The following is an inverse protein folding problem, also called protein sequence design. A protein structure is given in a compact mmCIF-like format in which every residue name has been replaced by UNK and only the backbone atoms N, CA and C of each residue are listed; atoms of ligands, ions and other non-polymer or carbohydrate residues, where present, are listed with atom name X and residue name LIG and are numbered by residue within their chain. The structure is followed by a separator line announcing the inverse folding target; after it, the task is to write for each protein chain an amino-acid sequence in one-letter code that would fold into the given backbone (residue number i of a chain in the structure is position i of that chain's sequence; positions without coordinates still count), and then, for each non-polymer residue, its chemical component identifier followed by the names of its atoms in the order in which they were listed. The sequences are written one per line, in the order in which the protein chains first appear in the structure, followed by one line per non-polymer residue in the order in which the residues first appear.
data_IF_785954163681
#
_entry.id   IF_785954163681
#
_cell.length_a   1.000
_cell.length_b   1.000
_cell.length_c   1.000
_cell.angle_alpha   90.00
_cell.angle_beta   90.00
_cell.angle_gamma   90.00
#
_symmetry.space_group_name_H-M   'P 1'
#
loop_
_entity.id
_entity.type
_entity.pdbx_description
1 polymer ?
#
# COMPACT_ATOMS: atom_id res chain seq x y z
N UNK A 1 52.86 11.63 -4.43
CA UNK A 1 54.25 10.99 -5.15
C UNK A 1 53.38 11.06 -6.63
N UNK A 2 53.49 12.66 -7.41
CA UNK A 2 52.87 12.71 -8.63
C UNK A 2 54.15 12.00 -9.74
N UNK A 3 53.04 11.13 -9.72
CA UNK A 3 53.89 9.90 -11.56
C UNK A 3 54.60 11.19 -12.33
N UNK A 4 55.61 11.46 -12.78
CA UNK A 4 56.30 12.02 -13.92
C UNK A 4 55.13 12.27 -15.07
N UNK A 5 54.70 13.76 -15.12
CA UNK A 5 53.57 13.57 -16.20
C UNK A 5 53.73 13.12 -17.59
N UNK A 6 53.00 11.94 -18.03
CA UNK A 6 53.30 10.97 -19.17
C UNK A 6 53.31 12.44 -20.68
N UNK A 7 54.34 12.57 -21.35
CA UNK A 7 54.26 13.40 -22.76
C UNK A 7 52.95 12.32 -23.44
N UNK A 8 51.38 13.22 -23.62
CA UNK A 8 50.82 12.44 -24.58
C UNK A 8 51.07 13.09 -25.90
N UNK A 9 50.48 12.53 -26.69
CA UNK A 9 50.31 13.00 -27.87
C UNK A 9 48.79 12.94 -28.29
N UNK A 10 48.44 13.89 -28.90
CA UNK A 10 46.97 14.51 -29.70
C UNK A 10 46.46 12.77 -29.83
N UNK A 11 46.43 12.01 -30.35
CA UNK A 11 46.33 10.50 -30.62
C UNK A 11 45.97 9.74 -29.30
N UNK A 12 46.40 10.19 -28.42
CA UNK A 12 46.52 9.93 -27.26
C UNK A 12 45.54 10.06 -26.27
N UNK A 13 45.23 11.43 -26.20
CA UNK A 13 44.65 12.43 -25.42
C UNK A 13 43.17 12.12 -26.23
N UNK A 14 42.74 11.89 -27.06
CA UNK A 14 41.48 12.07 -28.02
C UNK A 14 41.25 10.51 -27.93
N UNK A 15 42.04 9.19 -27.47
CA UNK A 15 41.03 8.06 -27.47
C UNK A 15 41.04 8.04 -26.21
N UNK A 16 41.21 8.27 -25.12
CA UNK A 16 41.26 8.40 -23.52
C UNK A 16 39.55 9.16 -23.72
N UNK A 17 39.58 10.76 -24.29
CA UNK A 17 38.54 10.82 -24.27
C UNK A 17 37.07 10.23 -25.10
N UNK A 18 37.43 9.75 -26.47
CA UNK A 18 36.50 9.29 -26.95
C UNK A 18 36.05 8.03 -26.07
N UNK A 19 36.50 7.19 -25.37
CA UNK A 19 36.50 6.04 -24.75
C UNK A 19 35.40 6.61 -22.99
N UNK A 20 35.95 7.70 -22.89
CA UNK A 20 34.88 7.73 -21.95
C UNK A 20 33.43 8.58 -21.99
N UNK A 21 33.46 8.97 -23.52
CA UNK A 21 32.17 9.69 -24.33
C UNK A 21 31.44 8.44 -24.53
N UNK A 22 32.50 7.57 -25.21
CA UNK A 22 30.91 6.04 -25.30
C UNK A 22 30.79 5.19 -23.92
N UNK A 23 31.59 5.29 -23.17
CA UNK A 23 30.90 4.92 -21.75
C UNK A 23 29.96 5.79 -21.33
N UNK A 24 29.54 6.94 -21.13
CA UNK A 24 28.59 7.82 -20.93
C UNK A 24 27.39 7.56 -21.57
N UNK A 25 27.58 7.95 -23.38
CA UNK A 25 26.53 7.40 -24.13
C UNK A 25 26.02 5.63 -23.84
N UNK A 26 26.92 4.84 -23.14
CA UNK A 26 26.31 3.65 -22.81
C UNK A 26 25.54 3.93 -21.43
N UNK A 27 26.04 4.44 -20.69
CA UNK A 27 25.02 4.93 -19.23
C UNK A 27 24.25 5.54 -19.51
N UNK A 28 23.69 7.16 -20.28
CA UNK A 28 22.47 7.22 -20.92
C UNK A 28 21.70 6.01 -21.48
N UNK A 29 22.02 5.29 -22.22
CA UNK A 29 20.99 4.40 -22.92
C UNK A 29 20.35 3.19 -21.63
N UNK A 30 21.58 3.09 -20.79
CA UNK A 30 21.16 2.23 -19.77
C UNK A 30 19.72 2.54 -18.61
N UNK A 31 19.88 4.35 -18.56
CA UNK A 31 19.11 5.14 -17.92
C UNK A 31 18.07 4.84 -18.35
N UNK A 32 17.70 5.33 -19.78
CA UNK A 32 16.04 5.18 -20.45
C UNK A 32 15.54 3.62 -20.41
N UNK A 33 16.89 2.20 -20.31
CA UNK A 33 15.90 1.35 -19.98
C UNK A 33 15.71 1.29 -19.20
N UNK A 34 16.09 1.23 -18.10
CA UNK A 34 15.63 1.66 -16.13
C UNK A 34 14.42 2.39 -16.36
N UNK A 35 14.30 3.48 -16.71
CA UNK A 35 13.21 4.20 -16.70
C UNK A 35 11.60 3.75 -17.18
N UNK A 36 11.92 2.96 -18.61
CA UNK A 36 11.10 2.01 -19.55
C UNK A 36 10.77 0.91 -18.49
N UNK A 37 11.76 0.58 -18.09
CA UNK A 37 11.29 -0.88 -17.40
C UNK A 37 10.57 -0.45 -16.09
N UNK A 38 10.52 0.37 -15.40
CA UNK A 38 9.98 0.99 -14.28
C UNK A 38 8.53 1.59 -14.64
N UNK A 39 8.29 2.20 -15.62
CA UNK A 39 6.96 2.08 -16.03
C UNK A 39 6.36 1.07 -16.80
N UNK A 40 6.57 -0.08 -17.21
CA UNK A 40 6.18 -1.51 -17.60
C UNK A 40 5.63 -1.67 -15.81
N UNK A 41 6.48 -1.84 -15.04
CA UNK A 41 6.37 -2.78 -13.29
C UNK A 41 5.05 -1.97 -13.12
N UNK A 42 4.91 -0.33 -13.25
CA UNK A 42 3.76 -0.23 -12.67
C UNK A 42 2.46 -0.32 -13.42
N UNK A 43 2.64 -0.44 -14.86
CA UNK A 43 0.91 -0.49 -15.93
C UNK A 43 0.88 -1.96 -15.12
N UNK A 44 1.71 -2.47 -14.76
CA UNK A 44 1.48 -4.31 -14.38
C UNK A 44 0.81 -4.07 -13.19
N UNK A 45 1.76 -3.33 -12.03
CA UNK A 45 0.65 -3.53 -11.05
C UNK A 45 -0.39 -2.74 -11.27
N UNK A 46 -0.60 -1.85 -11.72
CA UNK A 46 -2.37 -1.32 -11.70
C UNK A 46 -3.69 -2.21 -12.55
N UNK A 47 -2.56 -3.05 -13.74
CA UNK A 47 -3.57 -4.12 -14.20
C UNK A 47 -3.91 -5.06 -13.76
N UNK A 48 -2.92 -5.73 -12.52
CA UNK A 48 -3.25 -6.68 -11.21
C UNK A 48 -4.02 -6.44 -10.30
N UNK A 49 -4.04 -5.00 -9.87
CA UNK A 49 -4.98 -4.07 -9.29
C UNK A 49 -6.14 -4.03 -9.59
N UNK A 50 -6.59 -4.09 -11.04
CA UNK A 50 -7.85 -3.79 -11.42
C UNK A 50 -8.31 -5.42 -12.03
N UNK A 51 -7.41 -6.50 -11.59
CA UNK A 51 -7.63 -7.70 -12.38
C UNK A 51 -8.42 -8.00 -10.93
N UNK A 52 -7.57 -8.19 -9.50
CA UNK A 52 -7.83 -8.57 -8.72
C UNK A 52 -9.32 -7.78 -8.03
N UNK A 53 -9.69 -6.15 -8.22
CA UNK A 53 -10.62 -5.89 -7.71
C UNK A 53 -11.81 -6.42 -8.52
N UNK A 54 -11.60 -6.69 -9.60
CA UNK A 54 -12.78 -7.09 -10.64
C UNK A 54 -13.07 -8.70 -10.41
N UNK A 55 -11.86 -9.36 -9.72
CA UNK A 55 -12.09 -10.83 -9.29
C UNK A 55 -13.19 -10.81 -8.31
N UNK A 56 -12.80 -9.93 -6.87
CA UNK A 56 -13.31 -9.44 -5.65
C UNK A 56 -14.34 -9.14 -5.90
N UNK A 57 -14.81 -8.33 -6.56
CA UNK A 57 -16.54 -7.97 -6.98
C UNK A 57 -17.20 -8.78 -7.23
N UNK A 58 -16.67 -10.06 -8.17
CA UNK A 58 -17.31 -10.84 -8.45
C UNK A 58 -18.04 -11.70 -7.55
N UNK A 59 -17.02 -11.99 -6.26
CA UNK A 59 -16.72 -12.84 -5.16
C UNK A 59 -17.36 -12.19 -4.32
N UNK A 60 -17.89 -11.27 -3.99
CA UNK A 60 -18.60 -9.69 -2.81
C UNK A 60 -19.99 -10.14 -3.76
N UNK A 61 -20.65 -10.18 -5.31
CA UNK A 61 -21.65 -10.40 -5.72
C UNK A 61 -22.71 -11.65 -5.37
N UNK A 62 -21.24 -12.69 -5.47
CA UNK A 62 -21.77 -14.07 -5.66
C UNK A 62 -22.07 -13.80 -3.88
N UNK A 63 -21.58 -13.51 -2.92
CA UNK A 63 -21.76 -13.69 -1.73
C UNK A 63 -23.05 -13.44 -1.10
N UNK A 64 -23.23 -11.81 -1.75
CA UNK A 64 -24.55 -11.43 -1.68
C UNK A 64 -25.68 -12.12 -2.27
N UNK A 65 -25.78 -12.55 -3.40
CA UNK A 65 -26.36 -13.29 -3.78
C UNK A 65 -27.06 -14.55 -3.13
N UNK A 66 -26.12 -15.10 -2.57
CA UNK A 66 -26.41 -16.50 -1.63
C UNK A 66 -26.96 -16.13 -0.72
N UNK A 67 -26.76 -14.86 0.28
CA UNK A 67 -27.17 -13.95 1.54
C UNK A 67 -28.89 -13.71 1.10
N UNK A 68 -29.19 -13.27 -0.05
CA UNK A 68 -30.28 -12.77 -0.22
C UNK A 68 -31.30 -14.10 -0.59
N UNK A 69 -30.89 -14.84 -1.44
CA UNK A 69 -31.67 -15.96 -1.20
C UNK A 69 -32.01 -17.08 -0.28
N UNK A 70 -31.31 -17.41 0.83
CA UNK A 70 -30.79 -17.48 1.99
C UNK A 70 -32.38 -17.03 2.75
N UNK A 71 -32.27 -15.25 3.04
CA UNK A 71 -32.88 -14.44 3.28
C UNK A 71 -34.82 -14.66 2.81
N UNK A 72 -34.90 -14.87 0.92
CA UNK A 72 -36.05 -14.97 0.74
C UNK A 72 -36.79 -15.94 1.02
N UNK A 73 -35.66 -17.06 1.11
CA UNK A 73 -36.33 -18.48 1.22
C UNK A 73 -37.08 -18.86 2.73
N UNK A 74 -36.64 -18.06 3.72
CA UNK A 74 -37.12 -18.33 5.24
C UNK A 74 -38.19 -17.18 5.26
N UNK A 75 -38.10 -15.99 4.81
CA UNK A 75 -39.35 -14.89 4.66
C UNK A 75 -41.16 -15.38 3.83
N UNK A 76 -40.67 -15.86 2.74
CA UNK A 76 -41.74 -17.11 2.02
C UNK A 76 -42.31 -17.55 2.51
N UNK A 77 -41.75 -18.41 4.04
CA UNK A 77 -42.31 -19.85 4.70
C UNK A 77 -42.93 -18.92 5.38
N UNK A 78 -42.61 -18.01 6.74
CA UNK A 78 -43.23 -17.38 7.37
C UNK A 78 -44.70 -16.48 6.80
N UNK A 79 -44.53 -15.75 5.92
CA UNK A 79 -45.62 -15.39 5.31
C UNK A 79 -46.33 -16.36 5.03
N UNK A 80 -46.95 -17.55 3.96
CA UNK A 80 -47.28 -19.02 4.13
C UNK A 80 -47.94 -19.41 5.23
N UNK A 81 -47.84 -19.07 6.49
CA UNK A 81 -48.75 -19.50 7.23
C UNK A 81 -49.93 -18.35 7.53
N UNK A 82 -51.20 -18.76 7.90
CA UNK A 82 -52.34 -18.12 7.54
C UNK A 82 -52.59 -16.81 9.09
N UNK A 83 -51.91 -15.98 9.03
CA UNK A 83 -51.45 -14.80 9.85
C UNK A 83 -51.67 -13.63 9.31
N UNK A 84 -52.59 -13.20 8.59
CA UNK A 84 -53.43 -11.84 8.63
C UNK A 84 -53.83 -11.26 9.58
N UNK A 85 -53.93 -11.88 10.86
CA UNK A 85 -54.64 -11.16 12.06
C UNK A 85 -54.04 -10.81 12.71
N UNK A 86 -52.07 -10.74 12.72
CA UNK A 86 -51.16 -10.67 13.73
C UNK A 86 -50.90 -9.32 13.41
N UNK A 87 -51.31 -8.46 12.61
CA UNK A 87 -50.74 -7.31 11.57
C UNK A 87 -50.93 -5.88 12.48
N UNK A 88 -50.52 -6.17 14.11
CA UNK A 88 -49.95 -5.21 14.66
C UNK A 88 -48.64 -5.74 15.50
N UNK A 89 -47.55 -4.78 14.92
CA UNK A 89 -46.10 -5.25 15.44
C UNK A 89 -46.01 -5.21 17.29
N UNK A 90 -47.15 -4.91 17.97
CA UNK A 90 -47.07 -4.91 19.16
C UNK A 90 -47.52 -6.65 20.11
N UNK A 91 -47.34 -7.78 19.44
CA UNK A 91 -47.36 -8.99 19.97
C UNK A 91 -46.80 -9.88 19.28
N UNK A 92 -45.74 -9.41 19.06
CA UNK A 92 -44.31 -10.02 18.40
C UNK A 92 -43.79 -11.19 19.56
N UNK A 93 -43.81 -12.38 20.09
CA UNK A 93 -43.58 -12.87 21.00
C UNK A 93 -41.78 -12.78 21.10
N UNK A 94 -40.74 -12.43 22.16
CA UNK A 94 -39.65 -12.40 21.87
C UNK A 94 -38.58 -13.31 21.40
N UNK A 95 -38.82 -14.55 21.21
CA UNK A 95 -37.44 -15.23 19.85
C UNK A 95 -38.15 -15.21 18.81
N UNK A 96 -39.62 -14.95 18.39
CA UNK A 96 -40.19 -14.64 17.09
C UNK A 96 -39.36 -13.29 16.70
N UNK A 97 -39.20 -12.30 17.62
CA UNK A 97 -38.31 -11.01 17.27
C UNK A 97 -37.37 -11.10 16.89
N UNK A 98 -36.32 -12.05 17.82
CA UNK A 98 -34.94 -12.74 17.21
C UNK A 98 -34.67 -13.05 15.99
N UNK A 99 -35.77 -13.67 15.76
CA UNK A 99 -35.64 -14.48 14.56
C UNK A 99 -35.87 -13.45 13.28
N UNK A 100 -36.74 -12.24 13.98
CA UNK A 100 -36.34 -11.45 12.67
C UNK A 100 -35.69 -10.72 12.57
N UNK A 101 -35.19 -10.20 13.64
CA UNK A 101 -33.71 -9.62 13.36
C UNK A 101 -32.18 -9.98 13.08
N UNK A 102 -32.53 -11.64 13.49
CA UNK A 102 -31.45 -12.27 12.37
C UNK A 102 -31.50 -12.84 11.50
N UNK A 103 -32.78 -12.91 10.45
CA UNK A 103 -33.21 -12.63 9.07
C UNK A 103 -32.92 -11.07 8.56
N UNK A 104 -33.33 -9.74 8.97
CA UNK A 104 -32.85 -8.25 9.05
C UNK A 104 -31.36 -8.26 8.73
N UNK A 105 -30.90 -9.05 9.80
CA UNK A 105 -28.81 -8.55 9.27
C UNK A 105 -28.42 -9.55 8.41
N UNK A 106 -28.92 -10.81 7.88
CA UNK A 106 -28.59 -11.32 6.96
C UNK A 106 -28.74 -10.42 5.52
N UNK A 107 -29.85 -9.56 5.63
CA UNK A 107 -29.98 -9.00 4.79
C UNK A 107 -30.04 -7.67 4.64
N UNK A 108 -29.38 -6.89 5.66
CA UNK A 108 -28.43 -6.08 5.33
C UNK A 108 -27.27 -6.18 4.86
N UNK A 109 -26.44 -7.26 5.45
CA UNK A 109 -25.42 -8.09 4.97
C UNK A 109 -25.26 -8.38 3.50
N UNK A 110 -26.59 -9.03 2.67
CA UNK A 110 -26.54 -8.71 1.65
C UNK A 110 -26.71 -7.80 1.03
N UNK A 111 -27.10 -6.47 1.04
CA UNK A 111 -27.25 -5.38 0.38
C UNK A 111 -25.57 -4.81 0.26
N UNK A 112 -24.89 -4.74 1.89
CA UNK A 112 -23.44 -4.38 2.03
C UNK A 112 -22.39 -4.96 1.06
N UNK A 113 -22.38 -5.87 1.23
CA UNK A 113 -22.32 -6.59 -0.43
C UNK A 113 -22.00 -6.86 -1.71
N UNK A 114 -23.62 -6.22 -2.00
CA UNK A 114 -24.05 -5.77 -3.26
C UNK A 114 -23.14 -4.29 -3.08
N UNK A 115 -23.00 -3.63 -2.72
CA UNK A 115 -22.69 -2.53 -2.55
C UNK A 115 -20.79 -2.19 -2.57
N UNK A 116 -20.51 -2.63 -1.82
CA UNK A 116 -18.36 -3.52 -2.32
C UNK A 116 -18.57 -3.70 -3.32
N UNK A 117 -18.95 -4.48 -3.98
CA UNK A 117 -19.02 -4.99 -5.37
C UNK A 117 -19.18 -3.69 -6.38
N UNK A 118 -20.16 -3.29 -5.98
CA UNK A 118 -20.30 -1.99 -6.65
C UNK A 118 -19.06 -0.75 -6.80
N UNK A 119 -19.06 -0.03 -5.71
CA UNK A 119 -17.76 0.68 -5.38
C UNK A 119 -16.57 -0.31 -6.22
N UNK A 120 -16.15 -1.33 -5.92
CA UNK A 120 -15.23 -1.98 -6.64
C UNK A 120 -15.34 -1.79 -8.33
N UNK A 121 -16.34 -1.88 -8.80
CA UNK A 121 -16.85 -2.13 -10.40
C UNK A 121 -16.91 -0.35 -10.82
N UNK A 122 -17.33 0.34 -9.92
CA UNK A 122 -17.93 1.79 -10.36
C UNK A 122 -16.64 2.85 -10.13
N UNK A 123 -15.98 2.55 -8.61
CA UNK A 123 -15.13 3.22 -8.07
C UNK A 123 -13.75 3.14 -8.22
N UNK A 124 -13.37 2.30 -7.73
CA UNK A 124 -12.05 1.58 -7.23
C UNK A 124 -11.48 1.14 -9.03
N UNK A 125 -11.75 0.21 -9.53
CA UNK A 125 -11.20 -0.09 -11.18
C UNK A 125 -11.14 0.88 -12.26
N UNK A 126 -12.26 1.77 -12.33
CA UNK A 126 -11.87 2.92 -13.10
C UNK A 126 -10.87 3.99 -12.32
N UNK A 127 -10.51 3.97 -11.63
CA UNK A 127 -9.30 5.27 -10.86
C UNK A 127 -8.40 4.18 -11.11
N UNK A 128 -7.63 2.75 -11.10
CA UNK A 128 -6.63 2.16 -11.47
C UNK A 128 -6.27 2.45 -12.98
N UNK A 129 -7.34 2.17 -13.88
CA UNK A 129 -7.64 2.32 -15.02
C UNK A 129 -7.16 3.96 -15.69
N UNK A 130 -7.37 4.89 -14.69
CA UNK A 130 -7.23 6.46 -15.07
C UNK A 130 -6.00 6.57 -14.56
N UNK A 131 -5.54 6.15 -13.59
CA UNK A 131 -3.88 6.28 -13.09
C UNK A 131 -2.79 5.79 -14.12
N UNK A 132 -3.31 4.44 -15.09
CA UNK A 132 -2.56 3.66 -15.76
C UNK A 132 -2.46 4.85 -17.08
N UNK A 133 -3.55 5.08 -17.55
CA UNK A 133 -3.60 5.99 -18.85
C UNK A 133 -2.67 7.92 -18.64
N UNK A 134 -2.75 8.26 -17.12
CA UNK A 134 -2.08 9.17 -16.75
C UNK A 134 -0.79 8.66 -16.35
N UNK A 135 -0.36 7.90 -15.96
CA UNK A 135 0.88 6.81 -15.86
C UNK A 135 1.96 7.23 -17.11
N UNK A 136 0.61 6.44 -18.20
CA UNK A 136 1.28 6.15 -19.25
C UNK A 136 1.91 7.75 -20.17
N UNK A 137 0.69 8.62 -19.81
CA UNK A 137 1.16 9.72 -20.97
C UNK A 137 2.14 10.36 -20.55
N UNK A 138 2.15 11.08 -18.69
CA UNK A 138 3.37 11.25 -18.47
C UNK A 138 4.47 10.72 -18.25
N UNK A 139 4.52 9.88 -18.53
CA UNK A 139 6.23 8.81 -18.68
C UNK A 139 6.27 8.81 -20.13
N UNK A 140 5.41 9.10 -21.27
CA UNK A 140 6.21 9.50 -22.40
C UNK A 140 6.69 11.14 -22.70
N UNK A 141 5.76 11.88 -21.92
CA UNK A 141 6.49 13.33 -21.77
C UNK A 141 7.85 13.35 -21.43
N UNK A 142 8.12 13.08 -19.72
CA UNK A 142 9.19 12.80 -19.21
C UNK A 142 10.25 12.07 -20.08
N UNK A 143 10.35 10.94 -20.71
CA UNK A 143 10.71 10.52 -22.00
C UNK A 143 11.01 11.34 -23.26
N UNK A 144 10.36 12.35 -23.47
CA UNK A 144 10.71 13.23 -24.31
C UNK A 144 11.53 14.30 -23.72
N UNK A 145 11.53 14.80 -22.90
CA UNK A 145 12.44 15.58 -21.40
C UNK A 145 13.84 14.81 -21.17
N UNK A 146 14.16 13.61 -20.91
CA UNK A 146 14.92 13.25 -20.70
C UNK A 146 15.66 12.98 -22.08
N UNK A 147 15.50 12.46 -23.39
CA UNK A 147 15.79 12.29 -24.73
C UNK A 147 16.83 13.67 -24.89
N UNK A 148 16.16 15.31 -24.60
CA UNK A 148 16.42 16.03 -24.92
C UNK A 148 17.58 16.62 -24.00
N UNK A 149 17.50 16.50 -22.67
CA UNK A 149 18.67 16.49 -22.02
C UNK A 149 19.93 15.49 -22.08
N UNK A 150 19.46 14.11 -22.74
CA UNK A 150 20.59 13.76 -23.36
C UNK A 150 20.90 13.75 -24.45
N UNK A 151 20.74 14.56 -25.63
CA UNK A 151 21.21 15.23 -26.72
C UNK A 151 21.92 16.33 -26.23
N UNK A 152 21.60 17.05 -25.85
CA UNK A 152 22.10 18.35 -25.39
C UNK A 152 23.40 18.19 -24.44
N UNK A 153 23.45 17.05 -23.17
CA UNK A 153 24.81 16.44 -22.87
C UNK A 153 25.84 16.19 -24.09
N UNK A 154 25.16 15.13 -25.26
CA UNK A 154 26.01 15.01 -25.58
C UNK A 154 26.44 15.93 -26.88
N UNK A 155 25.58 17.54 -27.29
CA UNK A 155 26.34 18.32 -27.96
C UNK A 155 27.16 19.19 -27.07
N UNK A 156 27.61 19.16 -25.99
CA UNK A 156 28.57 19.55 -25.04
C UNK A 156 29.90 19.22 -25.01
N UNK A 157 29.65 17.63 -24.69
CA UNK A 157 30.55 16.71 -24.98
C UNK A 157 31.31 16.34 -26.16
N UNK A 158 30.68 16.87 -27.77
CA UNK A 158 31.14 16.72 -28.93
C UNK A 158 32.16 17.80 -29.09
N UNK A 159 31.71 19.26 -28.72
CA UNK A 159 31.93 20.57 -28.92
C UNK A 159 33.42 20.40 -27.99
N UNK A 160 33.72 19.69 -26.98
CA UNK A 160 35.21 19.76 -26.35
C UNK A 160 36.26 18.86 -26.71
N UNK A 161 35.56 17.55 -27.75
CA UNK A 161 36.18 17.16 -28.78
C UNK A 161 36.98 18.43 -29.57
N UNK A 162 36.13 18.70 -30.56
CA UNK A 162 36.46 20.02 -31.31
C UNK A 162 37.53 20.92 -31.08
N UNK A 163 36.97 21.87 -29.24
CA UNK A 163 38.06 22.46 -29.12
C UNK A 163 39.74 22.22 -28.69
N UNK A 164 39.17 20.67 -28.10
CA UNK A 164 40.47 20.03 -27.58
C UNK A 164 41.49 19.96 -29.22
N UNK A 165 41.05 19.62 -29.80
CA UNK A 165 41.33 18.91 -31.17
C UNK A 165 42.66 20.58 -31.90
N UNK A 166 41.23 21.43 -31.62
CA UNK A 166 41.60 22.77 -32.35
C UNK A 166 43.00 23.03 -30.93
N UNK A 167 42.78 23.03 -29.81
CA UNK A 167 44.11 23.21 -29.06
C UNK A 167 45.18 22.78 -29.44
N UNK A 168 45.10 21.10 -29.81
CA UNK A 168 46.69 20.55 -29.53
C UNK A 168 47.07 20.79 -31.20
N UNK A 169 46.38 21.13 -32.27
CA UNK A 169 46.89 21.65 -33.25
C UNK A 169 47.63 23.04 -33.25
N UNK A 170 47.27 23.88 -32.87
CA UNK A 170 47.64 24.86 -32.52
C UNK A 170 49.15 24.96 -31.83
N UNK A 171 48.94 24.24 -30.80
CA UNK A 171 50.01 23.57 -29.95
C UNK A 171 51.85 23.12 -30.66
N UNK A 172 50.92 21.88 -31.28
CA UNK A 172 51.94 21.90 -31.97
C UNK A 172 52.87 22.54 -33.02
N UNK A 173 51.88 23.66 -33.46
CA UNK A 173 52.27 24.26 -34.41
C UNK A 173 53.21 25.22 -33.96
N UNK A 174 53.10 26.01 -32.56
CA UNK A 174 54.13 26.68 -31.57
C UNK A 174 54.75 25.82 -31.54
N UNK A 175 54.94 24.46 -31.00
CA UNK A 175 56.36 24.12 -30.38
C UNK A 175 57.41 23.68 -31.85
N UNK A 176 56.72 23.13 -32.97
CA UNK A 176 57.02 23.35 -34.24
C UNK A 176 58.07 24.65 -34.77
N UNK A 177 57.40 26.03 -34.32
CA UNK A 177 57.50 27.19 -34.72
C UNK A 177 59.32 27.44 -33.66
N UNK A 178 59.04 26.94 -32.43
CA UNK A 178 60.41 27.61 -31.36
C UNK A 178 61.03 26.73 -31.69
N UNK A 179 60.70 25.05 -32.24
CA UNK A 179 61.66 24.46 -32.41
C UNK A 179 62.99 25.10 -34.09
N UNK A 180 62.03 25.69 -35.11
CA UNK A 180 62.77 26.04 -36.03
C UNK A 180 63.44 27.54 -35.88
N UNK A 181 62.61 28.39 -34.66
CA UNK A 181 63.51 29.24 -33.76
C UNK A 181 65.33 29.47 -33.28
N UNK A 182 64.84 28.49 -32.41
CA UNK A 182 65.86 27.90 -31.85
C UNK A 182 67.00 26.72 -32.61
N UNK A 183 66.57 26.60 -33.79
CA UNK A 183 67.84 26.20 -34.57
C UNK A 183 68.86 27.09 -35.30
N UNK A 184 67.36 28.37 -35.55
CA UNK A 184 68.41 29.67 -36.46
C UNK A 184 69.35 30.34 -35.21
N UNK A 185 68.81 30.33 -33.92
CA UNK A 185 69.52 30.78 -33.26
C UNK A 185 70.93 30.60 -32.81
N UNK A 186 71.01 28.77 -33.01
CA UNK A 186 72.02 28.39 -32.95
C UNK A 186 72.62 28.41 -34.17
N UNK A 187 72.32 28.47 -35.40
CA UNK A 187 73.20 29.04 -36.38
C UNK A 187 74.18 30.27 -36.54
N UNK A 188 73.08 31.25 -36.30
CA UNK A 188 73.70 32.62 -35.66
C UNK A 188 74.90 32.78 -34.59
N UNK A 189 74.45 31.65 -33.90
CA UNK A 189 75.26 32.01 -32.26
C UNK A 189 76.59 31.14 -33.18
N UNK A 190 76.66 30.24 -34.35
CA UNK A 190 77.99 29.26 -34.87
C UNK A 190 78.10 30.35 -36.01
N UNK A 191 77.61 31.51 -36.33
CA UNK A 191 78.14 31.96 -37.73
C UNK A 191 79.10 33.37 -37.20
N UNK A 192 78.67 33.63 -35.93
CA UNK A 192 79.07 34.64 -34.68
C UNK A 192 80.47 34.24 -34.37
N UNK A 193 79.96 33.15 -33.73
CA UNK A 193 81.27 32.08 -33.03
C UNK A 193 82.76 32.08 -34.04
N UNK A 194 82.36 32.25 -35.49
CA UNK A 194 83.20 31.70 -36.25
C UNK A 194 83.70 32.87 -36.55
N UNK A 195 82.90 34.02 -36.67
CA UNK A 195 83.68 35.55 -37.16
C UNK A 195 84.37 35.97 -35.90
N UNK A 196 83.94 35.85 -34.78
CA UNK A 196 85.40 36.17 -33.77
C UNK A 196 86.67 35.43 -33.44
N UNK A 197 86.54 33.99 -34.40
CA UNK A 197 87.63 33.08 -33.60
C UNK A 197 88.27 33.67 -35.26
N UNK A 198 88.24 34.35 -36.23
CA UNK A 198 88.81 34.16 -37.25
C UNK A 198 89.54 35.92 -37.31
N UNK A 199 89.17 36.91 -36.52
CA UNK A 199 89.39 38.00 -35.92
C UNK A 199 90.90 37.87 -35.00
N UNK A 200 90.55 36.93 -34.37
CA UNK A 200 91.89 36.61 -33.18
C UNK A 200 93.24 36.03 -34.25
N UNK A 201 93.06 35.71 -35.64
CA UNK A 201 94.07 35.13 -35.92
C UNK A 201 94.80 35.82 -36.69
N UNK A 202 94.34 37.19 -36.73
CA UNK A 202 95.23 38.04 -37.88
C UNK A 202 96.16 39.24 -36.96
N UNK A 203 97.16 38.78 -36.93
CA UNK A 203 98.63 39.73 -36.81
C UNK A 203 99.48 39.90 -37.94
N UNK A 204 99.64 40.83 -37.79
CA UNK A 204 100.01 41.73 -39.03
C UNK A 204 101.18 41.40 -39.80
N UNK A 205 101.64 41.02 -41.09
CA UNK A 205 102.77 41.17 -41.68
C UNK A 205 102.00 41.74 -43.33
N UNK A 206 103.16 42.77 -43.22
CA UNK A 206 103.77 43.27 -44.42
C UNK A 206 101.93 43.83 -45.31
N UNK A 207 102.07 45.18 -46.05
CA UNK A 207 101.39 45.52 -47.37
C UNK A 207 101.86 45.31 -48.29
N UNK A 208 101.14 44.35 -49.29
CA UNK A 208 100.82 44.71 -50.86
C UNK A 208 99.97 44.17 -52.12
N UNK A 209 99.22 44.07 -52.35
CA UNK A 209 98.22 43.18 -53.18
C UNK A 209 97.24 42.18 -53.05
N UNK A 210 96.56 42.19 -52.18
CA UNK A 210 95.08 41.71 -51.85
C UNK A 210 94.13 42.51 -50.88
N UNK A 211 94.03 43.75 -51.68
CA UNK A 211 92.95 44.77 -50.85
C UNK A 211 91.77 44.29 -51.25
N UNK A 212 91.04 43.92 -52.90
CA UNK A 212 90.02 43.65 -53.13
C UNK A 212 89.82 42.68 -52.59
N UNK A 213 90.15 41.63 -52.50
CA UNK A 213 89.81 40.18 -52.10
C UNK A 213 89.42 40.29 -50.54
N UNK A 214 89.95 41.36 -49.81
CA UNK A 214 89.57 41.29 -48.46
C UNK A 214 88.65 42.13 -48.20
N UNK A 215 88.29 43.05 -49.04
CA UNK A 215 86.78 43.66 -48.75
C UNK A 215 85.73 43.09 -49.48
N UNK A 216 85.70 42.43 -50.29
CA UNK A 216 84.84 41.21 -50.96
C UNK A 216 84.14 40.56 -49.99
N UNK A 217 85.37 39.97 -49.01
CA UNK A 217 85.23 38.51 -48.22
C UNK A 217 84.48 39.47 -46.85
N UNK A 218 84.69 40.29 -46.51
CA UNK A 218 84.07 41.50 -45.51
C UNK A 218 82.82 41.53 -45.82
N UNK A 219 82.44 41.97 -46.77
CA UNK A 219 80.97 42.57 -47.55
C UNK A 219 80.08 41.22 -47.76
N UNK A 220 80.69 39.92 -48.53
CA UNK A 220 79.69 38.93 -48.41
C UNK A 220 79.67 38.50 -46.87
N UNK A 221 80.56 38.44 -45.79
CA UNK A 221 80.39 38.11 -44.21
C UNK A 221 78.90 38.79 -43.98
N UNK A 222 79.52 40.23 -43.75
CA UNK A 222 78.34 40.99 -43.58
C UNK A 222 76.92 40.56 -44.12
N UNK A 223 76.61 40.59 -45.14
CA UNK A 223 75.42 40.24 -45.99
C UNK A 223 75.10 39.07 -45.73
N UNK A 224 75.71 38.17 -44.97
CA UNK A 224 75.25 36.93 -44.83
C UNK A 224 74.65 36.72 -42.93
N UNK A 225 75.46 37.40 -42.15
CA UNK A 225 75.14 37.52 -40.77
C UNK A 225 73.78 38.49 -41.18
N UNK A 226 73.52 39.83 -41.55
CA UNK A 226 72.28 39.92 -41.75
C UNK A 226 70.69 39.05 -42.32
N UNK A 227 71.13 38.52 -43.61
CA UNK A 227 70.30 37.64 -43.91
C UNK A 227 69.97 36.72 -42.62
N UNK A 228 70.87 36.32 -41.84
CA UNK A 228 70.61 35.07 -40.88
C UNK A 228 70.06 36.05 -39.83
N UNK A 229 70.46 37.23 -39.06
CA UNK A 229 69.47 37.99 -38.16
C UNK A 229 68.04 38.01 -39.07
N UNK A 230 67.85 38.97 -40.35
CA UNK A 230 66.37 38.79 -40.77
C UNK A 230 65.71 37.67 -40.88
N UNK A 231 66.35 36.23 -41.17
CA UNK A 231 65.68 34.94 -40.98
C UNK A 231 65.66 34.75 -39.41
N UNK A 232 66.10 35.06 -38.57
CA UNK A 232 65.53 34.82 -37.43
C UNK A 232 64.29 35.67 -36.94
N UNK A 233 64.74 36.99 -36.98
CA UNK A 233 63.47 37.90 -36.80
C UNK A 233 61.82 37.49 -37.43
N UNK A 234 62.06 36.93 -38.69
CA UNK A 234 60.77 36.39 -39.33
C UNK A 234 60.39 35.15 -38.38
N UNK A 235 61.17 34.16 -37.84
CA UNK A 235 61.20 32.89 -36.91
C UNK A 235 60.50 33.17 -35.50
N UNK A 236 61.68 34.51 -35.22
CA UNK A 236 60.42 35.01 -33.94
C UNK A 236 59.23 35.61 -33.82
N UNK A 237 59.17 36.32 -34.95
CA UNK A 237 57.94 36.89 -35.48
C UNK A 237 56.76 35.96 -35.74
N UNK A 238 57.47 34.44 -36.36
CA UNK A 238 56.15 33.48 -36.59
C UNK A 238 56.12 32.68 -35.37
N UNK A 239 57.12 32.64 -34.46
CA UNK A 239 56.71 32.17 -32.97
C UNK A 239 55.94 32.55 -31.76
N UNK A 240 56.06 33.66 -32.48
CA UNK A 240 55.10 34.74 -31.30
C UNK A 240 53.48 34.92 -32.11
N UNK A 241 53.20 34.68 -33.03
CA UNK A 241 52.04 34.38 -33.80
C UNK A 241 51.39 33.16 -33.68
N UNK A 242 52.16 32.13 -33.14
CA UNK A 242 51.34 30.67 -32.97
C UNK A 242 51.57 30.44 -31.46
N UNK A 243 52.51 31.06 -30.85
CA UNK A 243 52.21 30.88 -29.50
C UNK A 243 51.19 31.74 -28.75
N UNK A 244 50.87 33.10 -29.27
CA UNK A 244 49.65 33.68 -29.16
C UNK A 244 48.57 32.76 -29.66
N UNK A 245 48.39 32.13 -30.37
CA UNK A 245 47.25 31.13 -30.80
C UNK A 245 46.70 29.83 -30.15
N UNK A 246 47.98 29.21 -29.74
CA UNK A 246 48.02 28.04 -28.96
C UNK A 246 47.56 28.77 -27.21
N UNK A 247 47.96 29.74 -26.69
CA UNK A 247 47.59 30.16 -25.51
C UNK A 247 45.97 30.47 -26.07
N UNK A 248 45.56 31.42 -27.02
CA UNK A 248 43.98 31.87 -26.79
C UNK A 248 43.39 30.31 -26.65
N UNK A 249 43.50 29.21 -28.21
CA UNK A 249 43.11 27.96 -27.98
C UNK A 249 43.39 27.02 -26.69
N UNK A 250 44.46 27.11 -25.98
CA UNK A 250 44.27 26.50 -24.73
C UNK A 250 43.34 27.62 -23.47
N UNK A 251 43.05 28.34 -23.75
CA UNK A 251 41.96 29.13 -23.08
C UNK A 251 40.82 29.21 -23.16
N UNK A 252 40.23 28.67 -24.17
CA UNK A 252 39.27 28.09 -24.51
C UNK A 252 38.72 26.75 -24.52
N UNK A 253 40.16 26.06 -24.53
CA UNK A 253 39.55 24.68 -23.92
C UNK A 253 39.83 24.02 -22.63
N UNK A 254 40.48 25.20 -21.84
CA UNK A 254 40.22 25.18 -20.29
C UNK A 254 38.74 25.75 -19.84
N UNK A 255 38.23 26.74 -20.64
CA UNK A 255 36.44 27.57 -20.58
C UNK A 255 35.55 25.87 -20.71
N UNK A 256 35.42 25.71 -22.33
CA UNK A 256 34.85 24.95 -22.52
C UNK A 256 35.12 23.22 -21.40
N UNK A 257 35.80 23.24 -21.06
CA UNK A 257 36.19 21.81 -20.31
C UNK A 257 35.48 22.09 -18.94
N UNK A 258 35.77 23.37 -18.50
CA UNK A 258 34.66 23.96 -16.84
C UNK A 258 33.33 24.03 -17.79
N UNK A 259 33.10 24.44 -18.14
CA UNK A 259 31.25 24.53 -19.22
C UNK A 259 30.81 22.87 -18.98
N UNK A 260 31.88 21.90 -19.29
CA UNK A 260 31.50 20.73 -19.94
C UNK A 260 31.62 19.88 -18.50
N UNK A 261 31.92 20.03 -17.65
CA UNK A 261 32.21 19.37 -16.89
C UNK A 261 30.85 19.68 -15.47
N UNK A 262 30.66 20.82 -15.20
CA UNK A 262 29.81 21.62 -15.25
C UNK A 262 27.92 21.15 -15.52
N UNK A 263 28.19 20.63 -17.02
CA UNK A 263 26.88 20.38 -17.90
C UNK A 263 26.62 18.97 -17.11
N UNK A 264 27.80 18.06 -17.48
CA UNK A 264 27.69 16.57 -16.85
C UNK A 264 27.59 16.34 -15.20
N UNK A 265 28.00 17.39 -14.43
CA UNK A 265 27.50 17.44 -12.81
C UNK A 265 25.89 17.77 -13.06
N UNK A 266 25.50 18.81 -13.53
CA UNK A 266 24.47 19.12 -13.67
C UNK A 266 23.23 17.84 -14.37
N UNK A 267 23.77 17.49 -15.48
CA UNK A 267 23.23 16.40 -15.33
C UNK A 267 22.37 15.04 -14.71
N UNK A 268 23.56 14.56 -13.68
CA UNK A 268 23.98 13.25 -12.99
C UNK A 268 23.24 13.33 -11.85
N UNK A 269 23.38 14.67 -11.45
CA UNK A 269 22.80 15.26 -10.27
C UNK A 269 21.84 15.86 -9.67
N UNK A 270 21.20 16.65 -10.40
CA UNK A 270 20.16 17.61 -10.75
C UNK A 270 18.90 17.05 -11.34
N UNK A 271 19.50 17.13 -12.91
CA UNK A 271 18.16 16.63 -13.99
C UNK A 271 18.11 15.31 -14.10
N UNK A 272 18.46 14.42 -13.50
CA UNK A 272 17.94 13.31 -13.97
C UNK A 272 16.88 12.69 -12.31
N UNK A 273 17.82 13.65 -11.05
CA UNK A 273 16.64 13.36 -10.32
C UNK A 273 15.10 14.09 -10.62
N UNK A 274 15.17 15.25 -10.97
CA UNK A 274 14.09 15.69 -11.23
C UNK A 274 12.83 15.31 -12.56
N UNK A 275 13.85 14.49 -13.51
CA UNK A 275 13.00 13.45 -14.37
C UNK A 275 12.25 12.20 -13.71
N UNK A 276 13.20 11.76 -12.52
CA UNK A 276 12.04 10.96 -12.01
C UNK A 276 10.91 11.59 -11.29
N UNK A 277 11.12 12.35 -10.84
CA UNK A 277 10.13 13.10 -9.90
C UNK A 277 8.99 13.62 -10.94
N UNK A 278 9.16 13.74 -12.67
CA UNK A 278 8.86 13.88 -13.36
C UNK A 278 7.54 12.89 -13.82
N UNK A 279 8.80 11.66 -14.30
CA UNK A 279 8.05 10.05 -14.04
C UNK A 279 6.91 9.82 -13.08
N UNK A 280 6.92 10.07 -11.82
CA UNK A 280 6.20 9.85 -10.40
C UNK A 280 4.93 10.45 -9.94
N UNK A 281 4.88 12.24 -10.93
CA UNK A 281 4.30 12.90 -10.96
C UNK A 281 2.52 12.48 -11.01
N UNK A 282 2.32 12.86 -8.89
CA UNK A 282 0.67 12.31 -8.92
C UNK A 282 0.46 11.03 -8.65
N UNK A 283 1.57 9.70 -9.02
CA UNK A 283 1.14 8.38 -9.10
C UNK A 283 0.73 7.64 -7.66
N UNK A 284 1.75 8.25 -6.48
CA UNK A 284 1.78 7.92 -5.29
C UNK A 284 0.54 8.51 -4.55
N UNK A 285 -0.22 9.39 -5.26
CA UNK A 285 -1.38 10.22 -4.59
C UNK A 285 -2.43 9.83 -4.75
N UNK A 286 -2.38 9.61 -6.20
CA UNK A 286 -3.60 8.79 -6.46
C UNK A 286 -3.86 7.33 -6.35
N UNK A 287 -2.90 6.43 -6.63
CA UNK A 287 -2.59 5.59 -5.78
C UNK A 287 -2.91 5.17 -4.27
N UNK A 288 -2.43 6.26 -3.62
CA UNK A 288 -3.51 6.25 -2.21
C UNK A 288 -4.52 6.46 -2.03
N UNK A 289 -5.32 7.61 -2.43
CA UNK A 289 -6.58 7.60 -2.58
C UNK A 289 -7.33 6.65 -2.88
N UNK A 290 -6.68 5.90 -4.29
CA UNK A 290 -7.79 4.42 -4.55
C UNK A 290 -7.62 3.55 -3.31
N UNK A 291 -6.58 3.28 -2.88
CA UNK A 291 -6.81 2.36 -1.62
C UNK A 291 -7.70 2.87 -0.35
N UNK A 292 -7.43 4.65 -0.13
CA UNK A 292 -8.12 4.97 0.95
C UNK A 292 -9.31 4.56 0.68
N UNK A 293 -10.20 4.40 -0.72
CA UNK A 293 -11.62 4.29 -0.77
C UNK A 293 -12.28 3.06 -0.26
N UNK A 294 -10.97 1.90 -1.09
CA UNK A 294 -11.23 0.50 0.11
C UNK A 294 -11.18 0.60 1.18
N UNK A 295 -10.02 0.74 2.27
CA UNK A 295 -10.04 0.63 3.38
C UNK A 295 -11.51 1.43 4.02
N UNK A 296 -11.94 2.64 3.15
CA UNK A 296 -13.32 3.16 3.83
C UNK A 296 -14.49 2.36 3.71
N UNK A 297 -14.54 2.12 2.63
CA UNK A 297 -15.49 1.02 2.16
C UNK A 297 -15.43 -0.57 3.47
N UNK A 298 -14.35 -1.13 3.58
CA UNK A 298 -14.40 -1.92 4.73
C UNK A 298 -15.17 -1.21 5.59
N UNK A 299 -14.25 -0.21 6.52
CA UNK A 299 -14.88 0.24 7.65
C UNK A 299 -16.58 0.61 7.69
N UNK A 300 -17.05 0.60 6.70
CA UNK A 300 -18.50 1.22 6.50
C UNK A 300 -19.28 -0.10 6.69
N UNK A 301 -18.73 -1.21 6.06
CA UNK A 301 -19.31 -2.65 6.05
C UNK A 301 -19.39 -3.19 7.18
N UNK A 302 -17.94 -2.75 7.97
CA UNK A 302 -17.48 -3.45 8.93
C UNK A 302 -18.72 -3.04 10.48
N UNK A 303 -18.78 -1.66 10.05
CA UNK A 303 -19.64 -0.71 10.94
C UNK A 303 -21.30 -1.31 11.18
N UNK A 304 -21.64 -1.42 9.62
CA UNK A 304 -22.99 -1.80 9.54
C UNK A 304 -23.28 -2.86 10.24
N UNK A 305 -22.50 -3.77 10.02
CA UNK A 305 -22.43 -5.48 10.53
C UNK A 305 -22.23 -5.15 11.77
N UNK A 306 -21.81 -4.60 12.83
CA UNK A 306 -21.99 -3.93 14.07
C UNK A 306 -23.32 -3.67 14.53
N UNK A 307 -23.57 -2.62 14.25
CA UNK A 307 -24.86 -1.85 14.34
C UNK A 307 -26.21 -2.85 14.18
N UNK A 308 -25.74 -3.72 13.55
CA UNK A 308 -26.84 -5.19 13.31
C UNK A 308 -26.83 -6.03 14.26
N UNK A 309 -25.39 -6.51 14.52
CA UNK A 309 -25.12 -7.29 15.45
C UNK A 309 -25.30 -7.00 16.76
N UNK A 310 -25.36 -6.00 17.28
CA UNK A 310 -26.01 -4.58 18.53
C UNK A 310 -27.80 -4.72 18.68
N UNK A 311 -28.14 -5.10 17.90
CA UNK A 311 -29.76 -4.78 17.38
C UNK A 311 -30.05 -6.37 18.06
N UNK A 312 -29.35 -7.46 17.82
CA UNK A 312 -29.66 -8.74 17.91
C UNK A 312 -29.49 -9.32 19.46
N UNK A 313 -28.39 -8.53 19.62
CA UNK A 313 -27.98 -8.82 21.04
C UNK A 313 -28.57 -8.14 21.66
N UNK A 314 -28.45 -6.94 21.94
CA UNK A 314 -30.07 -6.13 22.53
C UNK A 314 -31.42 -7.28 22.91
N UNK A 315 -31.80 -7.82 21.47
CA UNK A 315 -33.01 -8.69 21.20
C UNK A 315 -33.23 -10.01 22.16
N UNK A 316 -32.20 -11.06 22.24
CA UNK A 316 -31.47 -11.15 22.67
C UNK A 316 -31.58 -11.35 24.62
N UNK A 317 -30.71 -10.02 24.55
CA UNK A 317 -31.02 -9.84 26.18
C UNK A 317 -32.47 -9.41 26.70
N UNK A 318 -33.09 -9.45 25.79
CA UNK A 318 -35.05 -8.89 25.98
C UNK A 318 -35.98 -10.52 25.64
N UNK A 319 -35.24 -11.35 25.56
CA UNK A 319 -35.58 -12.78 25.54
C UNK A 319 -36.50 -12.90 27.34
N UNK A 320 -38.02 -13.04 27.09
CA UNK A 320 -38.98 -13.10 28.46
C UNK A 320 -39.84 -13.60 28.36
N UNK A 321 -39.75 -14.86 29.25
CA UNK A 321 -41.08 -15.85 29.10
C UNK A 321 -42.09 -15.63 29.83
N UNK A 322 -41.73 -15.11 30.94
CA UNK A 322 -42.92 -14.22 31.62
C UNK A 322 -43.64 -13.11 30.33
N UNK A 323 -43.43 -11.96 30.35
CA UNK A 323 -43.82 -11.26 29.21
C UNK A 323 -44.68 -11.92 27.82
N UNK A 324 -44.07 -13.09 27.62
CA UNK A 324 -44.72 -13.61 26.31
C UNK A 324 -45.43 -14.84 26.63
N UNK A 325 -45.78 -14.67 28.05
CA UNK A 325 -47.09 -16.00 28.55
C UNK A 325 -48.22 -14.44 28.79
N UNK A 326 -47.72 -13.77 28.95
CA UNK A 326 -48.96 -12.62 29.36
C UNK A 326 -49.68 -12.24 27.67
N UNK A 327 -48.60 -11.94 26.88
CA UNK A 327 -48.77 -11.40 25.66
C UNK A 327 -50.20 -13.03 24.68
N UNK A 328 -49.00 -13.86 25.48
CA UNK A 328 -50.00 -15.27 24.74
C UNK A 328 -51.46 -14.96 25.52
N UNK A 329 -51.68 -14.89 26.62
CA UNK A 329 -52.67 -14.99 27.50
C UNK A 329 -53.53 -13.76 27.40
N UNK A 330 -53.12 -12.61 26.75
CA UNK A 330 -54.07 -11.58 26.36
C UNK A 330 -54.39 -11.75 24.90
N UNK A 331 -53.79 -12.15 23.65
CA UNK A 331 -53.75 -12.35 22.53
C UNK A 331 -55.35 -13.12 22.43
N UNK A 332 -54.95 -14.80 23.12
CA UNK A 332 -56.01 -15.67 23.29
C UNK A 332 -57.23 -15.42 25.09
N UNK A 333 -57.37 -14.33 25.19
CA UNK A 333 -58.34 -14.11 26.23
C UNK A 333 -59.62 -15.22 26.30
N UNK A 334 -60.55 -14.66 25.19
CA UNK A 334 -61.74 -15.63 25.34
C UNK A 334 -61.14 -17.26 25.76
N UNK A 335 -59.95 -17.70 25.49
CA UNK A 335 -59.62 -19.41 26.22
C UNK A 335 -59.17 -18.90 27.20
N UNK A 336 -58.93 -18.25 27.94
CA UNK A 336 -58.03 -18.21 29.43
C UNK A 336 -58.75 -17.54 30.05
N UNK A 337 -59.91 -17.10 29.88
CA UNK A 337 -61.01 -16.13 30.80
C UNK A 337 -61.45 -17.34 31.88
N UNK A 338 -61.26 -16.91 33.43
CA UNK A 338 -62.30 -17.67 34.15
C UNK A 338 -63.69 -17.90 33.58
N UNK A 339 -64.41 -18.85 33.74
CA UNK A 339 -65.60 -19.22 34.00
C UNK A 339 -66.34 -18.51 35.20
N UNK A 340 -67.12 -18.08 34.89
CA UNK A 340 -68.17 -17.39 36.11
C UNK A 340 -68.52 -18.45 37.29
N UNK A 341 -68.63 -17.89 38.18
CA UNK A 341 -68.48 -18.81 40.04
C UNK A 341 -69.65 -19.57 39.60
N UNK A 342 -70.02 -21.32 39.86
CA UNK A 342 -70.61 -21.53 40.43
C UNK A 342 -71.86 -20.77 41.53
N UNK A 343 -73.09 -20.63 41.08
CA UNK A 343 -74.19 -20.26 42.39
C UNK A 343 -75.12 -21.23 42.31
N UNK A 344 -75.46 -21.41 43.84
CA UNK A 344 -76.38 -22.05 44.54
C UNK A 344 -77.71 -21.97 43.89
N UNK A 345 -77.94 -23.35 43.47
CA UNK A 345 -79.29 -23.19 42.72
C UNK A 345 -80.78 -23.71 43.63
N UNK A 346 -81.24 -22.95 44.30
CA UNK A 346 -82.30 -23.18 44.79
C UNK A 346 -83.76 -24.21 44.17
N UNK A 347 -83.50 -25.64 44.93
CA UNK A 347 -84.61 -26.36 44.55
C UNK A 347 -86.15 -26.29 44.88
N UNK A 348 -87.24 -26.01 44.05
CA UNK A 348 -88.27 -25.89 44.25
C UNK A 348 -88.54 -24.43 45.52
N UNK A 349 -88.32 -23.48 45.20
CA UNK A 349 -88.40 -22.31 46.22
C UNK A 349 -87.89 -22.35 47.34
N UNK A 350 -86.70 -22.87 47.53
CA UNK A 350 -86.02 -23.15 48.73
C UNK A 350 -85.50 -21.45 49.16
N UNK A 351 -86.05 -21.51 49.91
CA UNK A 351 -85.58 -20.11 50.60
C UNK A 351 -83.84 -19.98 51.61
N UNK A 352 -83.39 -20.64 51.57
CA UNK A 352 -82.54 -20.90 52.39
C UNK A 352 -80.54 -21.48 51.34
N UNK A 353 -79.96 -20.53 51.51
CA UNK A 353 -78.88 -20.45 50.45
C UNK A 353 -77.55 -20.41 51.45
N UNK A 354 -77.37 -20.50 52.82
CA UNK A 354 -77.02 -20.98 54.12
C UNK A 354 -76.73 -22.12 54.96
N UNK A 355 -75.71 -22.25 55.35
CA UNK A 355 -75.52 -23.69 56.04
C UNK A 355 -76.58 -23.70 57.41
N UNK A 356 -77.36 -24.38 57.47
CA UNK A 356 -78.46 -24.17 59.08
C UNK A 356 -77.42 -24.77 60.28
N UNK A 357 -76.65 -24.32 60.96
CA UNK A 357 -76.18 -24.51 62.16
C UNK A 357 -77.36 -25.05 63.72
N UNK A 358 -78.39 -25.46 63.44
CA UNK A 358 -79.17 -25.65 64.44
C UNK A 358 -79.53 -26.99 65.02
N UNK A 359 -79.77 -27.31 66.53
CA UNK A 359 -80.00 -28.78 66.97
C UNK A 359 -81.31 -29.24 66.04
N UNK A 360 -81.23 -30.57 66.07
CA UNK A 360 -79.81 -32.03 65.87
C UNK A 360 -78.28 -31.43 65.19
N UNK A 361 -78.45 -30.86 64.29
CA UNK A 361 -77.28 -30.73 63.24
C UNK A 361 -75.92 -29.97 63.64
N UNK A 362 -76.39 -29.34 64.97
CA UNK A 362 -74.99 -28.08 65.27
C UNK A 362 -73.80 -29.53 65.34
N UNK A 363 -73.69 -30.39 66.10
CA UNK A 363 -73.04 -31.82 66.50
C UNK A 363 -72.29 -31.93 65.68
N UNK A 364 -73.18 -32.82 64.79
CA UNK A 364 -72.05 -33.30 63.16
C UNK A 364 -71.17 -32.68 62.60
N UNK A 365 -72.19 -30.96 62.22
CA UNK A 365 -70.99 -29.81 61.45
C UNK A 365 -69.85 -29.41 61.71
N UNK A 366 -69.87 -29.55 63.52
CA UNK A 366 -68.71 -29.08 64.19
C UNK A 366 -67.50 -30.15 64.35
N UNK A 367 -68.55 -32.12 64.51
CA UNK A 367 -67.51 -32.93 64.30
C UNK A 367 -66.93 -32.70 62.64
N UNK A 368 -67.68 -32.46 61.70
CA UNK A 368 -66.99 -32.64 60.29
C UNK A 368 -66.41 -31.92 60.03
N UNK A 369 -66.49 -29.90 60.77
CA UNK A 369 -64.98 -29.01 60.78
C UNK A 369 -64.45 -29.34 61.48
N UNK A 370 -63.56 -30.13 62.32
CA UNK A 370 -62.79 -30.65 63.39
C UNK A 370 -62.28 -31.63 62.15
N UNK A 371 -62.98 -32.81 61.57
CA UNK A 371 -62.79 -33.49 60.84
C UNK A 371 -61.76 -33.09 59.65
N UNK A 372 -62.71 -31.94 59.26
CA UNK A 372 -61.50 -31.25 57.70
C UNK A 372 -60.44 -30.49 57.97
N UNK A 373 -60.69 -29.72 59.35
CA UNK A 373 -59.39 -29.14 59.56
C UNK A 373 -57.74 -29.91 60.34
N UNK A 374 -58.20 -31.07 60.48
CA UNK A 374 -57.28 -31.98 60.94
C UNK A 374 -56.72 -32.44 59.28
N UNK A 375 -57.72 -32.71 58.52
CA UNK A 375 -57.34 -33.25 57.28
C UNK A 375 -56.53 -32.45 56.29
N UNK A 376 -56.83 -31.16 56.50
CA UNK A 376 -56.31 -29.90 55.57
C UNK A 376 -55.13 -29.75 56.41
N UNK A 377 -54.84 -29.83 57.55
CA UNK A 377 -53.51 -29.87 58.30
C UNK A 377 -52.30 -31.11 57.54
N UNK A 378 -52.84 -32.20 57.38
CA UNK A 378 -51.87 -32.85 56.80
C UNK A 378 -51.64 -32.54 55.39
N UNK A 379 -52.72 -32.92 54.81
CA UNK A 379 -52.30 -32.07 53.61
C UNK A 379 -51.63 -30.88 53.19
N UNK A 380 -51.51 -29.68 53.96
CA UNK A 380 -50.50 -28.89 53.60
C UNK A 380 -49.50 -29.03 53.71
N UNK A 381 -49.20 -30.14 54.74
CA UNK A 381 -47.35 -30.92 54.96
C UNK A 381 -46.67 -31.23 53.90
N UNK A 382 -48.39 -32.39 53.72
CA UNK A 382 -47.45 -32.76 52.24
C UNK A 382 -47.62 -32.45 50.99
N UNK A 383 -48.37 -31.04 50.37
CA UNK A 383 -48.57 -30.75 49.52
C UNK A 383 -46.80 -29.55 49.80
N UNK A 384 -46.34 -29.36 50.88
CA UNK A 384 -45.22 -28.51 50.81
C UNK A 384 -44.15 -28.99 50.67
N UNK A 385 -44.01 -30.10 51.31
CA UNK A 385 -43.04 -31.17 50.87
C UNK A 385 -42.62 -31.32 49.84
N UNK A 386 -43.81 -31.36 48.83
CA UNK A 386 -43.91 -32.13 47.31
C UNK A 386 -43.43 -30.77 46.51
N UNK A 387 -43.98 -29.67 46.80
CA UNK A 387 -43.52 -28.19 46.38
C UNK A 387 -42.06 -27.74 46.80
N UNK A 388 -41.40 -27.73 47.82
CA UNK A 388 -39.93 -27.92 48.32
C UNK A 388 -38.89 -28.38 46.71
N UNK A 389 -39.82 -29.92 46.91
CA UNK A 389 -38.47 -30.96 46.18
C UNK A 389 -38.99 -30.43 45.21
N UNK A 390 -40.16 -30.11 44.26
CA UNK A 390 -40.49 -29.35 43.26
C UNK A 390 -39.52 -28.14 42.30
N UNK A 391 -39.70 -27.54 42.93
CA UNK A 391 -38.84 -25.68 43.59
C UNK A 391 -37.68 -25.78 43.19
N UNK A 392 -37.05 -27.06 44.55
CA UNK A 392 -35.40 -27.33 44.61
C UNK A 392 -34.83 -28.09 42.77
N UNK A 393 -35.51 -28.94 42.37
CA UNK A 393 -35.43 -29.69 40.95
C UNK A 393 -35.75 -28.48 40.09
N UNK A 394 -36.23 -27.86 40.10
CA UNK A 394 -36.57 -26.74 39.35
C UNK A 394 -35.66 -25.60 38.82
N UNK A 395 -34.91 -25.13 40.13
CA UNK A 395 -33.46 -24.65 40.28
C UNK A 395 -32.59 -25.11 39.86
N UNK A 396 -32.50 -26.75 39.98
CA UNK A 396 -31.47 -27.48 39.58
C UNK A 396 -31.26 -27.97 37.93
N UNK A 397 -32.37 -27.46 37.12
CA UNK A 397 -33.37 -27.71 35.93
C UNK A 397 -32.27 -26.25 35.47
N UNK A 398 -32.52 -24.95 36.18
CA UNK A 398 -32.05 -23.98 35.83
C UNK A 398 -30.90 -23.69 35.68
N UNK A 399 -29.90 -23.99 36.50
CA UNK A 399 -28.29 -24.18 36.76
C UNK A 399 -27.88 -25.10 35.35
N UNK A 400 -28.91 -25.92 35.15
CA UNK A 400 -28.00 -26.56 33.88
C UNK A 400 -28.34 -26.28 32.72
N UNK A 401 -29.12 -25.12 32.33
CA UNK A 401 -30.35 -24.42 31.00
C UNK A 401 -29.10 -22.96 31.21
N UNK A 402 -29.00 -22.28 32.14
CA UNK A 402 -28.00 -21.07 32.23
C UNK A 402 -26.72 -21.02 32.39
N UNK A 403 -26.00 -22.40 31.90
CA UNK A 403 -24.49 -22.44 31.32
C UNK A 403 -23.81 -21.27 30.96
N UNK A 404 -23.02 -20.66 30.60
CA UNK A 404 -22.43 -19.49 29.44
C UNK A 404 -21.44 -20.44 29.07
N UNK A 405 -22.11 -21.28 27.64
CA UNK A 405 -20.95 -22.05 26.78
C UNK A 405 -21.18 -21.46 25.22
N UNK A 406 -21.52 -19.97 25.27
CA UNK A 406 -21.51 -19.38 24.11
C UNK A 406 -20.11 -18.87 23.49
N UNK A 407 -19.20 -18.58 24.43
CA UNK A 407 -17.89 -17.37 24.23
C UNK A 407 -17.59 -18.69 23.05
N UNK A 408 -16.48 -18.21 21.91
CA UNK A 408 -16.26 -19.16 21.05
C UNK A 408 -14.84 -18.67 21.02
N UNK A 409 -14.89 -17.22 21.09
CA UNK A 409 -12.83 -16.72 21.44
C UNK A 409 -11.97 -17.59 20.62
N UNK A 410 -11.50 -18.78 21.37
CA UNK A 410 -10.22 -19.78 21.11
C UNK A 410 -10.18 -20.47 20.13
N UNK A 411 -11.94 -20.63 19.47
CA UNK A 411 -12.14 -20.53 17.94
C UNK A 411 -11.06 -19.77 16.90
N UNK A 412 -11.05 -18.28 17.05
CA UNK A 412 -10.02 -17.71 16.36
C UNK A 412 -8.67 -17.29 16.62
N UNK A 413 -8.30 -17.69 17.45
CA UNK A 413 -7.33 -17.87 17.89
C UNK A 413 -5.91 -18.67 17.12
N UNK A 414 -5.39 -17.66 15.75
CA UNK A 414 -4.66 -18.56 15.02
C UNK A 414 -3.00 -18.45 15.42
N UNK A 415 -2.12 -19.91 15.99
CA UNK A 415 -0.93 -19.27 15.90
C UNK A 415 -0.31 -19.42 14.72
N UNK A 416 0.79 -18.18 14.66
CA UNK A 416 1.51 -18.52 13.78
C UNK A 416 2.30 -19.33 12.74
N UNK A 417 2.24 -20.28 13.44
CA UNK A 417 3.09 -21.40 12.88
C UNK A 417 2.02 -22.84 12.45
N UNK A 418 3.13 -22.73 10.79
CA UNK A 418 1.90 -24.14 9.51
C UNK A 418 1.73 -25.56 10.12
N UNK A 419 2.19 -25.45 11.46
CA UNK A 419 1.48 -27.10 11.83
C UNK A 419 0.14 -26.78 12.86
N UNK A 420 -0.61 -27.29 11.97
CA UNK A 420 -2.13 -28.23 12.33
C UNK A 420 -3.06 -27.53 13.02
N UNK A 421 -4.17 -27.38 11.95
CA UNK A 421 -5.27 -26.88 12.53
C UNK A 421 -5.77 -28.01 13.12
N UNK A 422 -5.59 -28.14 14.72
CA UNK A 422 -6.42 -28.81 15.31
C UNK A 422 -6.93 -28.07 16.35
N UNK A 423 -8.19 -27.72 16.28
CA UNK A 423 -8.91 -26.99 17.09
C UNK A 423 -9.12 -27.94 18.35
N UNK A 424 -8.09 -27.16 19.54
CA UNK A 424 -7.52 -27.43 21.12
C UNK A 424 -8.97 -27.15 21.81
N UNK A 425 -10.00 -26.85 21.17
CA UNK A 425 -11.65 -26.79 21.85
C UNK A 425 -12.19 -28.59 22.08
N UNK A 426 -11.88 -29.60 20.86
CA UNK A 426 -12.00 -30.88 21.16
C UNK A 426 -11.92 -31.66 22.38
N UNK A 427 -10.73 -31.23 23.33
CA UNK A 427 -10.19 -32.34 24.02
C UNK A 427 -10.95 -32.00 25.90
N UNK A 428 -12.09 -31.46 25.95
CA UNK A 428 -12.00 -31.37 27.76
C UNK A 428 -13.65 -31.24 27.84
N UNK A 429 -14.32 -30.35 27.35
CA UNK A 429 -15.90 -30.20 27.60
C UNK A 429 -17.01 -30.77 26.60
N UNK A 430 -16.98 -30.28 25.55
CA UNK A 430 -17.64 -30.89 24.13
C UNK A 430 -17.30 -32.16 23.68
N UNK A 431 -16.49 -32.73 24.17
CA UNK A 431 -16.45 -34.48 23.79
C UNK A 431 -17.73 -35.13 23.95
N UNK A 432 -17.95 -35.68 22.80
CA UNK A 432 -19.46 -36.19 22.45
C UNK A 432 -19.65 -37.51 23.80
N UNK A 433 -18.93 -38.15 24.15
CA UNK A 433 -19.69 -39.30 25.32
C UNK A 433 -19.82 -38.23 26.56
N UNK A 434 -19.16 -37.23 26.79
CA UNK A 434 -19.46 -36.04 28.01
C UNK A 434 -20.56 -34.87 27.47
N UNK A 435 -21.17 -34.84 26.39
CA UNK A 435 -22.83 -34.57 26.16
C UNK A 435 -23.71 -35.24 26.27
N UNK A 436 -23.73 -35.99 25.76
CA UNK A 436 -24.86 -37.64 26.10
C UNK A 436 -24.78 -37.69 27.57
N UNK A 437 -23.66 -37.76 28.10
CA UNK A 437 -24.19 -38.04 30.15
C UNK A 437 -24.92 -36.72 30.13
N UNK A 438 -24.30 -35.40 30.30
CA UNK A 438 -24.88 -33.78 30.76
C UNK A 438 -26.68 -34.00 30.27
N UNK A 439 -26.76 -34.49 29.00
CA UNK A 439 -27.90 -34.31 28.58
C UNK A 439 -29.24 -35.62 28.89
N UNK A 440 -28.82 -36.89 29.78
CA UNK A 440 -29.19 -38.03 30.16
C UNK A 440 -29.80 -37.44 31.29
N UNK A 441 -28.73 -37.06 32.28
CA UNK A 441 -29.10 -36.31 33.71
C UNK A 441 -29.91 -35.04 34.05
N UNK A 442 -29.86 -34.44 32.48
CA UNK A 442 -31.23 -33.11 32.49
C UNK A 442 -32.32 -33.91 32.12
N UNK A 443 -32.25 -34.68 31.36
CA UNK A 443 -33.78 -35.65 30.76
C UNK A 443 -34.24 -36.23 32.10
N UNK A 444 -33.20 -36.78 32.95
CA UNK A 444 -34.15 -37.54 34.17
C UNK A 444 -34.44 -36.30 35.19
N UNK A 445 -33.74 -35.18 35.42
CA UNK A 445 -34.06 -34.49 36.44
C UNK A 445 -35.39 -33.80 36.26
N UNK A 446 -35.46 -33.63 34.38
CA UNK A 446 -36.53 -32.97 33.71
C UNK A 446 -37.98 -33.80 34.11
N UNK A 447 -37.39 -35.62 33.86
CA UNK A 447 -38.52 -36.60 34.26
C UNK A 447 -39.26 -36.54 35.80
N UNK A 448 -38.15 -35.95 36.93
CA UNK A 448 -38.35 -36.26 37.97
C UNK A 448 -39.28 -35.04 38.42
N UNK A 449 -39.25 -33.89 37.80
CA UNK A 449 -40.12 -32.71 38.25
C UNK A 449 -41.14 -32.49 37.62
N UNK A 450 -41.52 -33.75 36.72
CA UNK A 450 -43.02 -33.56 36.13
C UNK A 450 -43.11 -35.09 36.88
N UNK A 451 -43.42 -35.67 37.94
CA UNK A 451 -43.34 -36.75 38.44
C UNK A 451 -44.00 -36.39 40.26
#
# INVERSE_FOLDING_TARGET
MTSPAKFKKDKEIIAEYDTQVKEIRAQLIEQLKCLDQQCDLRTQLLQDLQDFFRKKAEIEMDYSRNLEKLTERFLSKTRGAKDQQFKKDQNVLSPVNCWNLLLTQVKRESRDHATLSDIYLNNIIPRFGQISEDSGRLFKKSKEIGLQLQEDLMKVLNELYTVMKTYHMYNADSISAQSKLKEAEKQEEKQMSRSVRQEDRQTPRSPDTATSVRLEEKHIRRSSVRKIEKMKEKRQAKYTENKVKAIKARNEYVLALEATNASVFKYYIHDLSDLIDCCDLGYHSSLHRALRTFLSTEFNLQHSKQEGLEALENATENLDASTDKHRLMESSNSVFCPPVRFEFQPHMGDTVAQLCAQQPLQGELAQRCQQLQCRLSTLQIENEEVKKTMEATLQTIQDMVTVEDFDVSDCFQYSNSMESVKSTVSETYMSKPSIAKRRANQQETEQFYFT
#
